data_IF_388925524682
#
_entry.id   IF_388925524682
#
_cell.length_a   1.000
_cell.length_b   1.000
_cell.length_c   1.000
_cell.angle_alpha   90.00
_cell.angle_beta   90.00
_cell.angle_gamma   90.00
#
_symmetry.space_group_name_H-M   'P 1'
#
loop_
_entity.id
_entity.type
_entity.pdbx_description
1 polymer ?
#
# COMPACT_ATOMS: atom_id res chain seq x y z
N UNK A 1 24.30 0.48 -6.06
CA UNK A 1 22.88 0.57 -6.03
C UNK A 1 22.31 0.79 -5.12
N UNK A 2 21.83 1.62 -4.52
CA UNK A 2 21.03 2.23 -3.21
C UNK A 2 19.83 1.37 -3.14
N UNK A 3 19.65 1.03 -1.50
CA UNK A 3 18.84 0.30 -1.21
C UNK A 3 17.41 1.12 -1.40
N UNK A 4 16.36 0.41 -1.84
CA UNK A 4 15.26 0.97 -1.98
C UNK A 4 14.40 1.18 -0.43
N UNK A 5 14.02 2.67 -0.34
CA UNK A 5 13.61 2.77 0.86
C UNK A 5 12.43 2.68 0.97
N UNK A 6 12.40 1.85 2.71
CA UNK A 6 10.63 1.58 3.11
C UNK A 6 9.97 2.16 3.82
N UNK A 7 9.01 2.84 3.47
CA UNK A 7 7.95 3.91 4.44
C UNK A 7 6.35 2.51 4.61
N UNK A 8 6.34 2.35 6.06
CA UNK A 8 5.40 2.09 6.98
C UNK A 8 4.38 2.85 6.98
N UNK A 9 3.24 2.70 6.52
CA UNK A 9 1.66 3.33 6.97
C UNK A 9 0.87 3.17 8.16
N UNK A 10 1.02 3.52 8.79
CA UNK A 10 0.25 2.98 10.44
C UNK A 10 -0.33 4.04 10.90
N UNK A 11 -1.72 3.71 11.63
CA UNK A 11 -2.67 4.02 12.16
C UNK A 11 -3.70 3.46 12.87
N UNK A 12 -4.83 4.15 12.99
CA UNK A 12 -6.20 3.04 13.39
C UNK A 12 -7.16 3.13 12.18
N UNK A 13 -8.17 2.27 12.39
CA UNK A 13 -8.99 2.03 11.63
C UNK A 13 -9.30 3.57 11.23
N UNK A 14 -10.09 3.64 9.79
CA UNK A 14 -10.77 4.97 9.38
C UNK A 14 -9.83 6.19 9.21
N UNK A 15 -8.73 5.83 9.52
CA UNK A 15 -7.66 7.10 9.36
C UNK A 15 -7.19 7.62 8.10
N UNK A 16 -7.53 6.89 7.33
CA UNK A 16 -7.57 7.17 5.60
C UNK A 16 -5.65 6.44 5.02
N UNK A 17 -5.44 5.54 5.64
CA UNK A 17 -4.16 5.13 5.21
C UNK A 17 -4.22 4.36 4.01
N UNK A 18 -5.18 3.52 3.83
CA UNK A 18 -5.51 3.07 1.96
C UNK A 18 -5.59 4.47 1.24
N UNK A 19 -6.30 5.12 1.34
CA UNK A 19 -5.98 6.85 0.76
C UNK A 19 -5.19 7.60 0.45
N UNK A 20 -4.50 7.54 2.04
CA UNK A 20 -2.79 8.11 1.58
C UNK A 20 -1.77 7.04 1.02
N UNK A 21 -1.97 6.30 0.89
CA UNK A 21 -0.83 4.92 0.57
C UNK A 21 -1.02 5.19 -1.15
N UNK A 22 -2.52 5.19 -1.64
CA UNK A 22 -2.84 5.48 -3.26
C UNK A 22 -1.95 6.91 -3.41
N UNK A 23 -2.78 7.69 -2.81
CA UNK A 23 -2.27 8.94 -3.68
C UNK A 23 -0.94 9.55 -3.71
N UNK A 24 -0.06 9.20 -2.06
CA UNK A 24 1.63 9.07 -2.40
C UNK A 24 1.70 8.52 -3.24
N UNK A 25 1.63 7.21 -3.44
CA UNK A 25 2.43 6.77 -4.33
C UNK A 25 2.07 7.14 -6.22
N UNK A 26 0.92 7.61 -6.08
CA UNK A 26 0.53 8.25 -7.45
C UNK A 26 1.51 9.69 -7.24
N UNK A 27 1.51 10.19 -6.75
CA UNK A 27 2.62 11.44 -5.90
C UNK A 27 4.10 10.66 -6.80
N UNK A 28 4.66 9.85 -5.75
CA UNK A 28 6.21 9.98 -6.11
C UNK A 28 6.15 9.01 -7.72
N UNK A 29 5.49 8.11 -8.28
CA UNK A 29 5.11 8.17 -9.74
C UNK A 29 5.09 9.10 -10.66
N UNK A 30 4.43 10.46 -10.00
CA UNK A 30 4.30 11.48 -11.23
C UNK A 30 5.99 12.20 -10.81
N UNK A 31 6.73 12.16 -9.55
CA UNK A 31 7.68 12.44 -9.68
C UNK A 31 8.82 11.44 -10.33
N UNK A 32 8.56 10.69 -11.22
CA UNK A 32 9.57 9.95 -12.00
C UNK A 32 10.20 8.80 -10.72
N UNK A 33 9.67 8.29 -9.42
CA UNK A 33 10.32 7.28 -8.85
C UNK A 33 9.74 5.96 -8.89
N UNK A 34 10.25 4.86 -8.85
CA UNK A 34 9.68 3.43 -9.32
C UNK A 34 9.27 3.32 -7.78
N UNK A 35 8.35 2.64 -7.45
CA UNK A 35 7.35 2.75 -6.91
C UNK A 35 6.46 1.05 -6.64
N UNK A 36 6.82 0.54 -5.25
CA UNK A 36 6.40 -0.68 -4.62
C UNK A 36 4.98 -0.85 -3.98
N UNK A 37 4.09 -0.97 -4.00
CA UNK A 37 2.96 -0.53 -3.19
C UNK A 37 2.54 -2.16 -2.32
N UNK A 38 2.85 -2.50 -1.06
CA UNK A 38 2.50 -3.42 -0.77
C UNK A 38 1.12 -3.35 0.71
N UNK A 39 0.25 -4.30 0.62
CA UNK A 39 -0.55 -4.39 1.16
C UNK A 39 -0.34 -5.52 2.17
N UNK A 40 -0.67 -5.45 3.54
CA UNK A 40 -0.47 -6.09 4.57
C UNK A 40 -1.31 -6.63 5.54
N UNK A 41 -2.89 -5.43 4.90
CA UNK A 41 -4.19 -5.56 5.84
C UNK A 41 -4.55 -6.47 4.87
N UNK A 42 -4.95 -8.00 5.49
CA UNK A 42 -5.81 -8.97 5.17
C UNK A 42 -7.19 -8.74 5.30
N UNK A 43 -7.67 -7.65 5.97
CA UNK A 43 -9.21 -7.20 6.40
C UNK A 43 -9.49 -5.97 5.79
N UNK A 44 -8.55 -5.61 4.45
CA UNK A 44 -9.05 -4.83 3.53
C UNK A 44 -9.98 -5.15 2.40
N UNK A 45 -11.79 -4.66 3.11
CA UNK A 45 -12.66 -5.34 1.72
C UNK A 45 -12.73 -4.60 0.29
N UNK A 46 -12.41 -2.88 0.96
CA UNK A 46 -12.11 -2.30 -0.37
C UNK A 46 -11.05 -2.28 -1.16
N UNK A 47 -10.78 -3.08 -2.39
CA UNK A 47 -10.21 -2.60 -3.34
C UNK A 47 -9.91 -1.70 -4.59
N UNK A 48 -10.21 -0.62 -3.69
CA UNK A 48 -10.56 0.87 -5.10
C UNK A 48 -9.08 0.99 -5.87
N UNK A 49 -8.06 0.01 -4.85
CA UNK A 49 -6.41 0.24 -6.01
C UNK A 49 -6.04 -1.42 -5.93
N UNK A 50 -5.03 -2.12 -6.52
CA UNK A 50 -4.64 -2.57 -7.04
C UNK A 50 -3.07 -2.91 -6.40
N UNK A 51 -2.85 -3.44 -5.01
CA UNK A 51 -1.16 -3.40 -4.97
C UNK A 51 -0.02 -4.06 -5.16
N UNK A 52 1.12 -3.87 -5.78
CA UNK A 52 1.91 -4.67 -6.40
C UNK A 52 2.24 -6.36 -5.77
N UNK A 53 1.78 -6.25 -4.09
CA UNK A 53 2.30 -7.11 -3.63
C UNK A 53 0.72 -7.12 -2.32
N UNK A 54 0.25 -7.92 -2.57
CA UNK A 54 -1.15 -8.32 -1.71
C UNK A 54 -0.92 -9.38 -0.62
N UNK A 55 -0.91 -9.11 0.37
CA UNK A 55 -1.16 -10.35 1.78
C UNK A 55 -2.32 -11.86 1.85
N UNK A 56 -3.34 -10.69 0.76
CA UNK A 56 -4.84 -11.48 0.50
C UNK A 56 -4.71 -12.49 -0.04
N UNK A 57 -3.35 -13.14 -1.22
CA UNK A 57 -2.85 -13.90 -1.85
C UNK A 57 -3.15 -15.31 -1.21
N UNK A 58 -2.05 -15.11 -0.04
CA UNK A 58 -1.77 -16.19 1.20
C UNK A 58 -2.66 -16.08 2.46
N UNK A 59 -3.41 -15.36 2.91
CA UNK A 59 -4.05 -15.33 3.99
C UNK A 59 -5.01 -14.55 3.62
N UNK A 60 -6.50 -16.04 4.24
CA UNK A 60 -7.67 -14.69 4.56
C UNK A 60 -8.30 -15.24 5.93
N UNK A 61 -8.87 -14.16 6.30
CA UNK A 61 -9.73 -13.98 7.32
C UNK A 61 -10.78 -14.96 6.79
N UNK A 62 -11.26 -15.62 7.95
CA UNK A 62 -12.48 -16.98 7.92
C UNK A 62 -13.79 -16.11 7.99
#
# INVERSE_FOLDING_TARGET
MDEPGTIYFTGTAGAGKTTCVRAFSDWMRSAGYDTTVVNLDPGLEDASFEPDVDVREWVRLA
#
